data_IF_561689861566
#
_entry.id   IF_561689861566
#
_cell.length_a   1.000
_cell.length_b   1.000
_cell.length_c   1.000
_cell.angle_alpha   90.00
_cell.angle_beta   90.00
_cell.angle_gamma   90.00
#
_symmetry.space_group_name_H-M   'P 1'
#
loop_
_entity.id
_entity.type
_entity.pdbx_description
1 polymer ?
#
# COMPACT_ATOMS: atom_id res chain seq x y z
N UNK A 1 -4.66 -0.93 9.36
CA UNK A 1 -4.44 0.02 8.22
C UNK A 1 -2.90 -0.07 8.08
N UNK A 2 -2.85 0.61 6.69
CA UNK A 2 -1.28 0.11 6.18
C UNK A 2 -0.77 1.85 6.05
N UNK A 3 -0.95 2.77 7.39
CA UNK A 3 -0.62 3.44 7.15
C UNK A 3 0.60 4.28 6.57
N UNK A 4 1.39 3.57 7.19
CA UNK A 4 3.28 4.20 6.35
C UNK A 4 2.68 3.81 4.89
N UNK A 5 2.18 3.54 4.09
CA UNK A 5 2.18 2.84 2.86
C UNK A 5 1.10 3.93 2.38
N UNK A 6 0.03 4.10 2.94
CA UNK A 6 -1.16 4.99 2.57
C UNK A 6 -0.21 6.54 2.36
N UNK A 7 0.83 6.75 3.54
CA UNK A 7 1.41 7.76 3.44
C UNK A 7 2.54 8.35 2.37
N UNK A 8 3.06 7.26 1.78
CA UNK A 8 4.19 7.49 1.33
C UNK A 8 3.34 7.38 -0.55
N UNK A 9 2.63 6.65 -0.89
CA UNK A 9 1.72 6.29 -1.93
C UNK A 9 1.65 8.22 -1.86
N UNK A 10 0.24 8.80 -1.10
CA UNK A 10 0.28 10.35 -0.97
C UNK A 10 0.84 11.26 -1.12
N UNK A 11 2.11 11.07 -0.98
CA UNK A 11 3.54 12.13 -1.15
C UNK A 11 3.82 11.89 -2.26
N UNK A 12 3.85 10.59 -2.65
CA UNK A 12 4.19 10.60 -4.20
C UNK A 12 3.29 11.24 -5.51
N UNK A 13 1.69 10.94 -4.75
CA UNK A 13 0.25 11.57 -5.80
C UNK A 13 0.36 10.27 -6.64
N UNK A 14 0.38 8.98 -6.07
CA UNK A 14 0.12 7.90 -6.59
C UNK A 14 -1.28 7.36 -6.37
N UNK A 15 -2.08 7.50 -7.44
CA UNK A 15 -3.25 7.06 -7.06
C UNK A 15 -4.17 5.30 -6.63
N UNK A 16 -5.10 5.50 -6.02
CA UNK A 16 -5.72 4.26 -5.80
C UNK A 16 -5.59 3.58 -7.37
N UNK A 17 -5.89 4.20 -8.15
CA UNK A 17 -6.68 3.83 -9.88
C UNK A 17 -5.10 3.07 -9.90
N UNK A 18 -3.88 3.73 -9.99
CA UNK A 18 -2.58 2.69 -10.21
C UNK A 18 -2.01 1.81 -9.73
N UNK A 19 -2.23 1.32 -8.44
CA UNK A 19 -2.57 0.87 -7.22
C UNK A 19 -3.10 -0.10 -7.84
N UNK A 20 -4.15 -0.06 -8.16
CA UNK A 20 -5.48 -1.02 -8.72
C UNK A 20 -4.67 -1.69 -9.94
N UNK A 21 -4.35 -1.18 -10.98
CA UNK A 21 -3.73 -1.80 -12.07
C UNK A 21 -2.62 -2.21 -11.68
N UNK A 22 -2.03 -2.01 -11.12
CA UNK A 22 -0.52 -2.55 -11.05
C UNK A 22 -0.91 -4.05 -10.41
N UNK A 23 -1.84 -4.28 -9.24
CA UNK A 23 -2.02 -5.59 -8.89
C UNK A 23 -3.44 -6.50 -9.57
N UNK A 24 -3.86 -6.11 -10.45
CA UNK A 24 -4.76 -6.28 -11.29
C UNK A 24 -5.89 -6.60 -10.31
N UNK A 25 -6.46 -5.28 -9.62
CA UNK A 25 -7.59 -5.27 -8.94
C UNK A 25 -8.68 -4.03 -9.26
N UNK A 26 -9.72 -3.65 -8.38
CA UNK A 26 -10.41 -2.78 -8.54
C UNK A 26 -9.93 -1.56 -7.54
N UNK A 27 -10.22 -0.30 -7.57
CA UNK A 27 -9.88 0.67 -6.92
C UNK A 27 -10.49 0.76 -5.48
N UNK A 28 -11.52 0.17 -5.67
CA UNK A 28 -12.47 -0.19 -4.37
C UNK A 28 -11.71 -1.34 -3.80
N UNK A 29 -11.37 -2.42 -3.94
CA UNK A 29 -10.41 -3.70 -3.54
C UNK A 29 -8.60 -2.72 -3.18
N UNK A 30 -8.67 -2.00 -3.15
CA UNK A 30 -7.33 -1.05 -2.95
C UNK A 30 -7.65 -0.32 -1.83
N UNK A 31 -9.12 0.40 -2.18
CA UNK A 31 -9.38 0.83 -0.89
C UNK A 31 -9.42 0.20 0.40
N UNK A 32 -9.90 -1.01 0.29
CA UNK A 32 -10.48 -1.83 1.17
C UNK A 32 -9.06 -2.79 2.10
N UNK A 33 -7.90 -2.74 0.97
CA UNK A 33 -6.98 -3.48 1.32
C UNK A 33 -6.07 -2.15 1.95
N UNK A 34 -5.70 -0.70 2.14
CA UNK A 34 -5.33 0.25 2.40
C UNK A 34 -6.25 0.35 4.08
N UNK A 35 -7.44 0.43 3.85
CA UNK A 35 -7.88 0.90 5.58
C UNK A 35 -8.27 -0.52 5.84
N UNK A 36 -7.97 -1.52 5.74
CA UNK A 36 -7.47 -3.23 6.95
C UNK A 36 -8.62 -3.50 6.62
N UNK A 37 -9.72 -3.56 6.15
CA UNK A 37 -11.11 -4.66 6.07
C UNK A 37 -10.30 -5.66 5.27
N UNK A 38 -9.76 -5.28 4.49
CA UNK A 38 -8.89 -6.56 3.40
C UNK A 38 -7.23 -6.46 3.66
N UNK A 39 -6.34 -7.50 3.20
CA UNK A 39 -5.35 -7.49 3.92
C UNK A 39 -4.61 -7.88 2.19
N UNK A 40 -3.43 -6.83 2.22
CA UNK A 40 -2.53 -7.15 0.76
C UNK A 40 -2.00 -8.56 0.53
N UNK A 41 -1.87 -9.51 -0.01
CA UNK A 41 -1.09 -10.82 0.12
C UNK A 41 0.48 -10.20 -0.17
N UNK A 42 1.20 -11.05 0.35
CA UNK A 42 2.74 -11.12 0.32
C UNK A 42 3.10 -10.43 -1.36
N UNK A 43 2.85 -11.06 -2.10
CA UNK A 43 2.89 -10.42 -3.81
C UNK A 43 3.23 -9.28 -3.91
N UNK A 44 1.26 -9.29 -3.64
CA UNK A 44 0.79 -7.29 -3.66
C UNK A 44 1.74 -6.41 -3.13
N UNK A 45 1.87 -6.72 -2.18
CA UNK A 45 2.76 -6.08 -1.40
C UNK A 45 4.18 -5.53 -1.72
N UNK A 46 5.11 -6.53 -2.13
CA UNK A 46 6.27 -6.69 -2.99
C UNK A 46 5.76 -5.85 -4.20
N UNK A 47 4.71 -5.90 -4.86
CA UNK A 47 4.30 -5.38 -6.02
C UNK A 47 4.52 -3.92 -5.72
N UNK A 48 3.86 -3.71 -4.98
CA UNK A 48 3.95 -1.97 -4.82
C UNK A 48 5.15 -1.79 -4.28
N UNK A 49 6.27 -2.56 -3.33
CA UNK A 49 7.09 -1.88 -3.34
C UNK A 49 7.59 -1.45 -4.54
N UNK A 50 8.10 -3.08 -4.78
CA UNK A 50 9.35 -2.52 -5.73
C UNK A 50 9.22 -1.63 -7.01
N UNK A 51 7.74 -1.63 -7.53
CA UNK A 51 7.23 -0.79 -8.94
C UNK A 51 6.92 0.65 -7.56
N UNK A 52 6.44 1.21 -6.72
CA UNK A 52 5.80 2.39 -6.94
C UNK A 52 6.70 2.85 -5.59
N UNK A 53 7.39 2.15 -4.97
CA UNK A 53 7.98 2.34 -3.44
C UNK A 53 9.35 2.13 -3.43
N UNK A 54 10.15 1.74 -4.39
CA UNK A 54 11.32 1.16 -4.08
C UNK A 54 12.62 1.35 -3.26
N UNK A 55 12.19 2.66 -2.57
CA UNK A 55 12.71 3.37 -1.70
C UNK A 55 13.24 3.14 -0.14
N UNK A 56 11.70 2.41 -0.18
CA UNK A 56 11.41 2.33 1.10
C UNK A 56 11.29 1.12 1.14
N UNK A 57 11.81 -0.03 2.42
CA UNK A 57 11.42 -1.36 3.09
C UNK A 57 10.23 -2.04 2.89
N UNK A 58 9.90 -2.85 2.50
CA UNK A 58 8.66 -3.87 2.76
C UNK A 58 8.23 -3.44 4.28
N UNK A 59 8.94 -4.13 5.06
CA UNK A 59 8.89 -3.78 6.31
C UNK A 59 7.91 -2.73 6.93
N UNK A 60 8.83 -1.19 6.59
CA UNK A 60 8.19 -0.41 7.08
C UNK A 60 6.88 -0.08 6.56
N UNK A 61 6.65 -0.28 5.05
CA UNK A 61 5.50 -0.55 4.88
C UNK A 61 4.12 -0.70 4.77
N UNK A 62 4.66 -2.24 5.37
CA UNK A 62 3.71 -2.75 6.34
C UNK A 62 3.21 -2.97 7.06
N UNK A 63 4.00 -1.84 8.28
CA UNK A 63 3.55 -1.40 9.52
C UNK A 63 2.52 -0.75 9.84
N UNK A 64 1.76 -0.96 10.56
CA UNK A 64 0.96 0.58 10.82
C UNK A 64 1.44 1.46 11.57
N UNK A 65 0.95 2.75 11.30
CA UNK A 65 1.56 3.83 11.48
C UNK A 65 0.92 4.34 12.79
N UNK A 66 0.32 4.22 13.68
CA UNK A 66 -0.80 4.48 14.57
C UNK A 66 0.13 4.30 15.87
N UNK A 67 0.81 3.01 15.77
CA UNK A 67 0.81 2.01 16.73
C UNK A 67 1.84 3.37 18.03
N UNK A 68 1.63 3.11 19.00
CA UNK A 68 2.16 4.30 19.97
C UNK A 68 3.86 3.79 19.92
N UNK A 69 4.61 4.47 20.30
CA UNK A 69 5.49 4.28 20.46
C UNK A 69 6.24 3.83 21.35
#
# INVERSE_FOLDING_TARGET
>A
MLGNMINELRRKNITNKAVAELIDASEKTVVNKLNGTTEFTVSEAMAINVNLLPEFRLSYLCAPTDRPA
#
